data_IF_679441082677
#
_entry.id   IF_679441082677
#
_cell.length_a   1.000
_cell.length_b   1.000
_cell.length_c   1.000
_cell.angle_alpha   90.00
_cell.angle_beta   90.00
_cell.angle_gamma   90.00
#
_symmetry.space_group_name_H-M   'P 1'
#
loop_
_entity.id
_entity.type
_entity.pdbx_description
1 polymer ?
#
# COMPACT_ATOMS: atom_id res chain seq x y z
N UNK A 1 -37.12 26.18 -45.99
CA UNK A 1 -37.46 24.54 -46.02
C UNK A 1 -36.75 23.98 -45.45
N UNK A 2 -35.64 23.56 -46.74
CA UNK A 2 -34.53 22.73 -46.83
C UNK A 2 -33.64 22.81 -45.99
N UNK A 3 -32.58 23.68 -45.75
CA UNK A 3 -31.95 24.55 -45.10
C UNK A 3 -32.14 23.96 -43.47
N UNK A 4 -33.32 24.28 -43.68
CA UNK A 4 -33.46 23.75 -41.68
C UNK A 4 -33.89 22.46 -41.71
N UNK A 5 -34.16 22.02 -42.27
CA UNK A 5 -33.75 20.49 -41.97
C UNK A 5 -32.59 19.55 -42.05
N UNK A 6 -31.30 20.47 -43.36
CA UNK A 6 -30.37 19.95 -42.82
C UNK A 6 -29.47 20.90 -41.48
N UNK A 7 -29.99 21.64 -41.00
CA UNK A 7 -29.47 22.42 -39.76
C UNK A 7 -30.07 21.39 -38.63
N UNK A 8 -30.94 20.49 -38.60
CA UNK A 8 -31.94 20.21 -37.74
C UNK A 8 -31.15 18.85 -37.23
N UNK A 9 -30.83 18.00 -38.88
CA UNK A 9 -30.10 16.65 -38.78
C UNK A 9 -28.69 16.61 -38.50
N UNK A 10 -27.96 17.93 -39.14
CA UNK A 10 -26.93 18.29 -38.64
C UNK A 10 -26.50 18.12 -37.07
N UNK A 11 -27.16 18.94 -36.26
CA UNK A 11 -27.45 18.95 -34.84
C UNK A 11 -27.89 17.77 -34.39
N UNK A 12 -28.92 17.46 -34.80
CA UNK A 12 -28.91 15.78 -34.42
C UNK A 12 -28.05 15.26 -34.29
N UNK A 13 -27.47 14.83 -35.72
CA UNK A 13 -26.24 13.94 -35.46
C UNK A 13 -24.80 14.36 -34.61
N UNK A 14 -24.84 15.97 -34.46
CA UNK A 14 -23.65 16.20 -33.30
C UNK A 14 -24.35 15.82 -32.23
N UNK A 15 -25.45 15.81 -31.67
CA UNK A 15 -25.50 15.53 -30.58
C UNK A 15 -25.43 14.12 -30.09
N UNK A 16 -26.28 13.01 -30.97
CA UNK A 16 -26.05 11.71 -30.83
C UNK A 16 -24.04 10.78 -30.93
N UNK A 17 -23.25 12.14 -31.82
CA UNK A 17 -22.19 11.45 -32.01
C UNK A 17 -21.18 12.00 -30.46
N UNK A 18 -21.34 13.36 -30.38
CA UNK A 18 -21.15 13.69 -28.84
C UNK A 18 -21.68 12.97 -27.83
N UNK A 19 -22.53 12.68 -27.43
CA UNK A 19 -23.31 11.73 -26.45
C UNK A 19 -21.94 10.14 -26.34
N UNK A 20 -22.47 9.26 -27.89
CA UNK A 20 -21.52 8.41 -27.70
C UNK A 20 -20.06 8.30 -27.34
N UNK A 21 -19.40 9.61 -28.18
CA UNK A 21 -18.17 9.63 -27.40
C UNK A 21 -17.39 9.70 -26.28
N UNK A 22 -18.96 10.71 -25.46
CA UNK A 22 -18.51 10.99 -23.70
C UNK A 22 -18.80 9.43 -23.27
N UNK A 23 -19.88 8.57 -23.71
CA UNK A 23 -19.81 7.42 -23.16
C UNK A 23 -19.09 6.45 -23.41
N UNK A 24 -18.51 6.27 -24.59
CA UNK A 24 -17.37 5.64 -25.03
C UNK A 24 -15.71 5.82 -24.01
N UNK A 25 -15.34 7.36 -23.90
CA UNK A 25 -14.80 7.59 -23.33
C UNK A 25 -14.40 7.59 -21.94
N UNK A 26 -15.86 7.19 -21.10
CA UNK A 26 -16.00 7.22 -19.65
C UNK A 26 -16.00 5.60 -19.74
N UNK A 27 -16.15 4.74 -20.16
CA UNK A 27 -16.53 3.46 -20.72
C UNK A 27 -14.81 3.13 -20.63
N UNK A 28 -14.00 3.65 -21.41
CA UNK A 28 -12.20 3.26 -21.63
C UNK A 28 -11.70 3.84 -20.27
N UNK A 29 -11.60 4.86 -19.73
CA UNK A 29 -11.42 5.74 -18.43
C UNK A 29 -12.39 4.80 -17.29
N UNK A 30 -13.20 3.96 -17.03
CA UNK A 30 -13.69 2.97 -16.21
C UNK A 30 -12.79 1.41 -16.48
N UNK A 31 -12.87 1.04 -17.44
CA UNK A 31 -11.69 0.02 -17.77
C UNK A 31 -10.81 0.48 -17.58
N UNK A 32 -9.91 1.17 -17.60
CA UNK A 32 -8.28 1.17 -17.28
C UNK A 32 -8.44 1.06 -16.25
N UNK A 33 -9.24 2.49 -15.51
CA UNK A 33 -9.00 2.39 -14.00
C UNK A 33 -8.91 1.08 -12.97
N UNK A 34 -9.99 -0.07 -13.63
CA UNK A 34 -10.07 -0.83 -13.10
C UNK A 34 -8.95 -2.01 -13.17
N UNK A 35 -8.33 -1.82 -14.63
CA UNK A 35 -7.12 -2.72 -14.37
C UNK A 35 -6.15 -1.93 -13.37
N UNK A 36 -5.84 -0.55 -13.54
CA UNK A 36 -5.11 -0.26 -12.48
C UNK A 36 -5.55 -0.64 -10.88
N UNK A 37 -6.38 -0.62 -10.25
CA UNK A 37 -7.11 -1.06 -9.32
C UNK A 37 -6.66 -2.47 -9.01
N UNK A 38 -7.04 -3.19 -9.72
CA UNK A 38 -6.55 -4.94 -10.10
C UNK A 38 -4.81 -4.85 -9.67
N UNK A 39 -4.06 -4.12 -10.98
CA UNK A 39 -3.01 -4.47 -10.34
C UNK A 39 -2.22 -4.29 -9.19
N UNK A 40 -2.55 -3.04 -8.72
CA UNK A 40 -2.41 -2.15 -7.40
C UNK A 40 -2.68 -3.60 -6.34
N UNK A 41 -3.82 -4.18 -6.26
CA UNK A 41 -4.53 -5.10 -5.27
C UNK A 41 -3.21 -6.45 -5.55
N UNK A 42 -3.29 -6.68 -6.81
CA UNK A 42 -2.01 -7.94 -6.78
C UNK A 42 -0.65 -7.45 -6.52
N UNK A 43 0.02 -6.33 -6.50
CA UNK A 43 1.11 -6.00 -5.58
C UNK A 43 0.87 -5.72 -4.33
N UNK A 44 -0.37 -5.12 -3.52
CA UNK A 44 -0.64 -5.29 -2.29
C UNK A 44 -0.15 -6.40 -1.65
N UNK A 45 -0.97 -7.88 -2.73
CA UNK A 45 -1.23 -8.83 -2.01
C UNK A 45 0.98 -9.21 -1.83
N UNK A 46 1.38 -9.15 -2.88
CA UNK A 46 2.75 -9.76 -3.13
C UNK A 46 3.72 -9.04 -1.94
N UNK A 47 3.11 -7.67 -1.48
CA UNK A 47 4.45 -6.78 -0.85
C UNK A 47 3.72 -7.36 0.53
N UNK A 48 2.33 -7.80 0.87
CA UNK A 48 1.90 -8.67 2.10
C UNK A 48 2.76 -9.47 2.30
N UNK A 49 2.76 -10.45 1.79
CA UNK A 49 3.22 -12.02 1.89
C UNK A 49 5.07 -12.20 1.68
N UNK A 50 5.52 -10.40 1.40
CA UNK A 50 6.62 -10.71 1.15
C UNK A 50 7.18 -10.35 3.26
N UNK A 51 6.51 -9.08 3.29
CA UNK A 51 6.47 -8.39 4.95
C UNK A 51 6.11 -9.61 5.56
N UNK A 52 5.16 -10.25 5.37
CA UNK A 52 4.65 -11.55 6.25
C UNK A 52 5.60 -12.44 6.56
N UNK A 53 6.47 -13.46 5.67
CA UNK A 53 7.84 -13.86 5.41
C UNK A 53 8.69 -13.22 7.12
N UNK A 54 8.72 -12.18 6.76
CA UNK A 54 9.50 -11.29 7.95
C UNK A 54 9.22 -11.38 9.60
N UNK A 55 7.64 -11.60 9.50
CA UNK A 55 6.84 -11.86 10.72
C UNK A 55 7.38 -13.65 11.26
N UNK A 56 7.86 -14.15 10.62
CA UNK A 56 7.80 -15.41 10.80
C UNK A 56 9.26 -15.66 11.49
N UNK A 57 10.25 -14.59 10.54
CA UNK A 57 11.92 -14.76 10.51
C UNK A 57 11.79 -15.27 12.80
N UNK A 58 12.81 -16.26 13.10
CA UNK A 58 12.90 -16.95 14.18
C UNK A 58 14.04 -15.77 15.09
N UNK A 59 14.69 -14.97 14.77
CA UNK A 59 16.28 -14.28 14.83
C UNK A 59 14.98 -12.79 15.18
N UNK A 60 14.35 -12.34 14.30
CA UNK A 60 13.31 -11.16 14.85
C UNK A 60 12.50 -11.65 15.74
N UNK A 61 11.87 -12.92 15.86
CA UNK A 61 10.67 -12.77 16.82
C UNK A 61 11.25 -13.11 18.15
N UNK A 62 12.77 -13.73 18.17
CA UNK A 62 13.35 -13.94 19.50
C UNK A 62 13.92 -12.36 19.94
N UNK A 63 14.50 -11.59 19.12
CA UNK A 63 15.03 -10.15 19.42
C UNK A 63 14.14 -9.68 19.88
N UNK A 64 12.43 -9.48 19.42
CA UNK A 64 11.52 -8.32 19.96
C UNK A 64 10.77 -9.21 21.39
N UNK A 65 10.67 -10.53 21.29
CA UNK A 65 10.71 -11.16 22.81
C UNK A 65 11.64 -10.77 23.87
N UNK A 66 13.35 -10.40 23.17
CA UNK A 66 14.04 -9.90 24.55
C UNK A 66 14.49 -8.59 24.33
N UNK A 67 13.35 -8.13 23.61
CA UNK A 67 13.84 -6.25 23.56
C UNK A 67 15.53 -6.19 23.30
N UNK A 68 15.82 -6.76 22.29
CA UNK A 68 17.09 -6.37 21.23
C UNK A 68 16.87 -6.22 19.95
N UNK A 69 16.54 -4.43 20.18
CA UNK A 69 16.44 -3.24 19.35
C UNK A 69 17.21 -3.50 18.26
N UNK A 70 18.80 -3.84 18.61
CA UNK A 70 19.67 -3.60 17.44
C UNK A 70 19.50 -4.80 16.62
N UNK A 71 19.24 -6.02 16.96
CA UNK A 71 19.31 -7.16 16.03
C UNK A 71 17.75 -6.73 15.76
N UNK A 72 16.58 -6.27 16.07
CA UNK A 72 15.71 -6.17 15.63
C UNK A 72 15.61 -5.41 14.29
N UNK A 73 16.17 -4.18 14.20
CA UNK A 73 16.43 -2.91 13.66
C UNK A 73 17.23 -3.62 12.26
N UNK A 74 18.25 -4.83 12.31
CA UNK A 74 19.26 -4.95 11.78
C UNK A 74 18.35 -5.94 10.70
N UNK A 75 17.25 -6.82 11.29
CA UNK A 75 16.35 -7.89 10.30
C UNK A 75 15.57 -6.47 9.64
N UNK A 76 14.56 -5.70 10.37
CA UNK A 76 13.69 -4.65 9.52
C UNK A 76 14.88 -3.93 8.43
N UNK A 77 16.06 -3.35 8.42
CA UNK A 77 16.75 -2.90 7.46
C UNK A 77 16.80 -4.16 6.47
N UNK A 78 17.53 -4.98 6.56
CA UNK A 78 17.48 -6.08 5.52
C UNK A 78 16.72 -6.50 4.68
N UNK A 79 15.68 -6.74 5.35
CA UNK A 79 14.29 -7.11 4.76
C UNK A 79 13.59 -5.66 3.95
N UNK A 80 13.95 -4.79 4.91
CA UNK A 80 13.04 -3.60 3.97
C UNK A 80 13.57 -3.51 2.56
N UNK A 81 15.13 -3.68 2.22
CA UNK A 81 15.85 -3.49 1.15
C UNK A 81 15.53 -4.92 0.61
N UNK A 82 14.68 -5.65 0.53
CA UNK A 82 14.71 -6.66 -0.30
C UNK A 82 13.44 -6.47 -0.29
N UNK A 83 12.16 -6.32 0.15
CA UNK A 83 10.78 -5.62 -0.43
C UNK A 83 10.42 -4.48 -0.94
N UNK A 84 11.79 -3.96 -0.97
CA UNK A 84 11.60 -2.24 -1.53
C UNK A 84 10.92 -1.52 -0.82
N UNK A 85 10.72 -2.00 0.51
CA UNK A 85 10.26 -0.62 1.55
C UNK A 85 11.71 0.51 1.96
N UNK A 86 11.19 1.72 1.69
CA UNK A 86 12.17 2.80 2.32
C UNK A 86 11.95 3.17 3.80
N UNK A 87 11.04 2.13 4.71
CA UNK A 87 10.87 2.81 5.75
C UNK A 87 10.02 1.46 6.08
N UNK A 88 11.31 0.56 7.63
CA UNK A 88 10.09 -0.24 8.64
C UNK A 88 10.21 0.09 9.53
N UNK A 89 8.99 -0.58 10.14
CA UNK A 89 9.09 0.01 11.50
C UNK A 89 8.82 -0.97 12.47
N UNK A 90 8.91 -0.93 13.93
CA UNK A 90 8.57 -2.39 14.70
C UNK A 90 7.76 -1.42 15.62
N UNK A 91 6.14 -1.78 16.00
CA UNK A 91 4.78 -1.00 16.67
C UNK A 91 4.91 -2.21 17.79
N UNK A 92 4.70 -1.81 19.06
CA UNK A 92 4.89 -2.33 20.27
C UNK A 92 3.08 -2.36 20.30
N UNK A 93 2.35 -3.67 21.16
CA UNK A 93 0.75 -3.67 21.35
C UNK A 93 0.30 -2.71 22.22
N UNK A 94 1.27 -1.35 22.71
CA UNK A 94 0.67 -0.38 23.05
C UNK A 94 0.44 0.62 22.11
N UNK A 95 0.78 0.70 20.81
CA UNK A 95 0.83 0.98 19.10
C UNK A 95 1.73 2.06 19.64
N UNK A 96 3.36 2.48 20.08
CA UNK A 96 4.20 3.35 19.92
C UNK A 96 5.32 2.16 19.32
N UNK A 97 5.83 3.01 18.16
CA UNK A 97 6.89 2.93 17.49
C UNK A 97 8.14 2.41 18.58
N UNK A 98 8.66 1.19 18.27
CA UNK A 98 9.55 0.42 19.33
C UNK A 98 11.19 0.37 18.70
N UNK A 99 11.30 0.29 17.38
CA UNK A 99 12.25 0.55 16.22
C UNK A 99 11.57 0.94 14.94
N UNK A 100 12.91 2.17 13.98
CA UNK A 100 12.26 2.60 13.19
C UNK A 100 14.07 2.97 12.26
N UNK A 101 13.63 2.07 11.01
CA UNK A 101 15.23 1.78 10.36
C UNK A 101 15.48 3.43 9.36
N UNK A 102 14.74 4.64 9.68
CA UNK A 102 14.83 6.02 9.09
C UNK A 102 15.57 6.66 10.79
N UNK A 103 16.54 6.42 10.80
CA UNK A 103 17.98 6.74 12.04
C UNK A 103 16.76 6.73 13.28
N UNK A 104 15.92 6.20 13.91
CA UNK A 104 14.97 6.07 14.97
C UNK A 104 13.88 7.31 15.06
N UNK A 105 13.73 7.88 13.58
CA UNK A 105 12.60 9.78 13.55
C UNK A 105 12.16 9.42 14.63
N UNK A 106 10.91 8.66 14.67
CA UNK A 106 9.71 8.27 15.04
C UNK A 106 8.93 7.17 16.55
N UNK A 107 10.72 6.90 16.77
CA UNK A 107 10.63 5.73 18.16
C UNK A 107 10.45 6.80 19.39
N UNK A 108 9.29 6.09 20.13
CA UNK A 108 8.81 6.02 21.22
C UNK A 108 7.38 6.86 20.54
N UNK A 109 7.27 7.12 19.70
CA UNK A 109 5.82 7.78 19.14
C UNK A 109 4.69 7.13 18.98
N UNK A 110 3.53 7.36 19.37
CA UNK A 110 2.37 6.66 18.44
C UNK A 110 2.32 6.17 17.09
N UNK A 111 2.21 5.25 16.60
CA UNK A 111 1.64 4.74 15.61
C UNK A 111 0.96 5.09 14.72
N UNK A 112 0.77 6.20 13.59
CA UNK A 112 -0.35 7.22 13.27
C UNK A 112 -1.57 6.75 12.31
N UNK A 113 -1.19 4.97 12.03
CA UNK A 113 -2.27 4.39 11.40
C UNK A 113 -3.04 3.19 12.34
N UNK A 114 -3.32 3.50 13.36
CA UNK A 114 -4.08 2.25 14.60
C UNK A 114 -4.98 1.71 13.92
N UNK A 115 -6.07 1.94 13.28
CA UNK A 115 -6.78 1.11 12.65
C UNK A 115 -6.01 0.25 11.70
N UNK A 116 -4.84 -0.04 11.00
CA UNK A 116 -4.06 -0.90 10.57
C UNK A 116 -3.34 -1.77 11.28
N UNK A 117 -3.46 -1.92 12.61
CA UNK A 117 -2.82 -2.70 13.90
C UNK A 117 -3.97 -3.51 14.47
N UNK A 118 -5.57 -3.30 14.37
CA UNK A 118 -6.45 -3.23 14.53
C UNK A 118 -7.02 -4.32 13.73
N UNK A 119 -6.91 -3.70 12.04
CA UNK A 119 -7.25 -5.04 10.80
C UNK A 119 -6.34 -6.23 11.27
N UNK A 120 -4.92 -5.87 11.11
CA UNK A 120 -3.80 -6.52 11.59
C UNK A 120 -3.59 -8.08 12.71
N UNK A 121 -4.86 -7.37 13.52
CA UNK A 121 -4.55 -8.34 14.80
C UNK A 121 -5.55 -9.36 14.20
N UNK A 122 -6.75 -8.98 13.35
CA UNK A 122 -8.26 -9.43 13.66
C UNK A 122 -7.73 -10.35 12.07
N UNK A 123 -6.82 -9.78 11.15
CA UNK A 123 -6.89 -10.39 9.96
C UNK A 123 -6.16 -11.19 9.59
N UNK A 124 -4.88 -10.77 10.17
CA UNK A 124 -3.22 -11.25 10.12
C UNK A 124 -2.42 -10.02 9.09
N UNK A 125 -3.20 -8.96 8.78
CA UNK A 125 -3.06 -8.22 7.56
C UNK A 125 -3.61 -6.87 7.92
N UNK A 126 -3.27 -5.28 7.58
CA UNK A 126 -3.62 -4.22 7.70
C UNK A 126 -2.50 -3.74 6.64
N UNK A 127 -3.63 -3.35 5.37
CA UNK A 127 -2.99 -2.29 4.33
C UNK A 127 -3.54 -1.20 4.14
N UNK A 128 -2.99 0.15 3.50
CA UNK A 128 -3.44 1.26 3.20
C UNK A 128 -2.63 1.93 2.29
N UNK A 129 -3.02 2.85 1.59
CA UNK A 129 -2.65 3.82 0.97
C UNK A 129 -2.75 5.22 1.60
N UNK A 130 -0.92 5.90 1.96
CA UNK A 130 -0.78 6.86 2.93
C UNK A 130 -0.32 7.86 2.06
N UNK A 131 -0.63 9.22 2.23
CA UNK A 131 0.76 10.51 1.49
C UNK A 131 1.47 10.85 2.99
N UNK A 132 2.66 10.15 2.62
CA UNK A 132 3.75 11.15 3.68
C UNK A 132 5.24 11.41 3.25
N UNK A 133 5.10 13.00 3.60
CA UNK A 133 6.13 14.03 3.09
C UNK A 133 5.71 14.49 1.61
N UNK A 134 4.58 14.06 1.01
CA UNK A 134 3.98 14.06 -0.10
C UNK A 134 4.18 13.21 -1.68
N UNK A 135 4.98 12.04 -1.21
CA UNK A 135 5.15 10.96 -1.49
C UNK A 135 4.01 9.86 -0.62
N UNK A 136 3.40 8.83 -2.41
CA UNK A 136 2.41 7.85 -2.01
C UNK A 136 3.21 6.45 -1.67
N UNK A 137 2.73 6.17 -0.35
CA UNK A 137 3.10 5.00 0.51
C UNK A 137 2.08 3.98 0.78
N UNK A 138 2.40 2.57 -0.16
CA UNK A 138 1.40 1.28 0.31
C UNK A 138 2.28 1.14 1.70
N UNK A 139 1.13 1.46 2.64
CA UNK A 139 1.48 0.46 3.93
C UNK A 139 0.77 -0.69 4.49
N UNK A 140 1.97 -2.09 4.55
CA UNK A 140 1.89 -3.15 4.90
C UNK A 140 2.06 -3.21 6.64
N UNK A 141 0.63 -3.51 7.49
CA UNK A 141 1.24 -3.78 9.15
C UNK A 141 0.89 -5.16 9.01
N UNK A 142 1.63 -5.92 9.39
CA UNK A 142 1.93 -7.77 10.00
C UNK A 142 1.56 -8.01 11.38
N UNK A 143 1.42 -8.79 12.17
CA UNK A 143 1.65 -9.10 12.84
C UNK A 143 2.96 -9.99 13.29
N UNK A 144 3.86 -9.84 14.46
CA UNK A 144 5.18 -10.83 14.95
C UNK A 144 4.10 -11.87 15.93
N UNK A 145 4.00 -12.71 15.52
CA UNK A 145 3.79 -13.99 16.90
C UNK A 145 4.50 -14.94 17.51
N UNK A 146 4.44 -15.11 18.89
CA UNK A 146 5.28 -15.89 19.44
C UNK A 146 4.46 -16.76 20.75
N UNK A 147 3.22 -17.17 20.43
CA UNK A 147 2.41 -17.09 19.75
C UNK A 147 1.56 -16.45 19.69
N UNK A 148 1.39 -15.81 20.24
CA UNK A 148 0.21 -14.71 20.12
C UNK A 148 0.84 -13.51 19.43
N UNK A 149 0.14 -12.39 19.12
CA UNK A 149 0.86 -11.19 19.12
C UNK A 149 1.67 -10.90 19.96
N UNK A 150 2.67 -9.93 19.37
CA UNK A 150 3.83 -9.66 20.56
C UNK A 150 4.52 -8.20 19.85
N UNK A 151 4.51 -7.77 18.45
CA UNK A 151 5.00 -7.01 18.13
C UNK A 151 4.03 -6.63 16.65
N UNK A 152 4.09 -5.77 16.20
CA UNK A 152 4.04 -5.33 14.68
C UNK A 152 4.72 -5.07 13.79
N UNK A 153 4.59 -5.44 12.95
CA UNK A 153 6.06 -4.71 11.90
C UNK A 153 5.20 -4.06 10.76
N UNK A 154 5.38 -3.07 10.42
CA UNK A 154 4.92 -1.85 9.26
C UNK A 154 5.88 -1.12 7.88
N UNK A 155 5.65 -2.03 6.95
CA UNK A 155 6.38 -1.33 6.06
C UNK A 155 5.52 -0.47 5.07
N UNK A 156 6.28 0.41 4.76
CA UNK A 156 6.68 1.58 4.19
C UNK A 156 7.02 1.65 2.58
N UNK A 157 6.65 1.20 1.44
CA UNK A 157 6.49 0.87 0.13
C UNK A 157 6.76 2.31 -0.71
N UNK A 158 7.39 2.98 -0.89
CA UNK A 158 6.72 3.60 -2.13
C UNK A 158 6.20 3.49 -3.49
N UNK A 159 4.78 4.25 -3.68
CA UNK A 159 4.22 4.31 -5.09
C UNK A 159 4.64 4.60 -5.98
N UNK A 160 6.29 3.92 -6.76
CA UNK A 160 6.90 5.28 -7.97
C UNK A 160 7.18 4.44 -9.19
N UNK A 161 7.44 5.55 -10.10
CA UNK A 161 7.62 4.65 -11.49
C UNK A 161 8.54 3.25 -11.22
N UNK A 162 9.20 2.84 -10.41
CA UNK A 162 9.89 1.93 -10.52
C UNK A 162 8.83 0.08 -10.08
N UNK A 163 8.12 0.75 -9.11
CA UNK A 163 7.40 -0.11 -8.64
C UNK A 163 5.93 -0.43 -9.83
N UNK A 164 5.76 0.11 -10.08
CA UNK A 164 4.89 0.59 -11.82
C UNK A 164 5.24 -0.36 -12.65
N UNK A 165 6.82 -0.21 -13.18
CA UNK A 165 7.32 -0.77 -13.94
C UNK A 165 7.56 -2.30 -13.98
N UNK A 166 8.02 -2.38 -12.60
CA UNK A 166 7.63 -4.26 -11.90
C UNK A 166 6.09 -4.84 -12.33
N UNK A 167 5.47 -4.10 -12.12
CA UNK A 167 4.11 -4.26 -12.58
C UNK A 167 3.84 -4.51 -14.44
N UNK A 168 4.65 -4.23 -15.26
CA UNK A 168 4.34 -4.49 -16.62
C UNK A 168 5.15 -5.34 -17.08
N UNK A 169 6.18 -6.24 -16.18
CA UNK A 169 6.78 -7.21 -16.51
C UNK A 169 6.48 -8.42 -16.46
#
# INVERSE_FOLDING_TARGET
TLVVLQAATAFFAYTVVRENLVEQAKAELQATAAVFVRQLDVLSERVTDDVAVLSLDYALRKAVAEDDKGTALSALHNHGNRVGATRMLLVGLDGKITADTTDGRDQGKPFPFADLISTASESDKGTSLAVLDGVVYWIVVVPVRAPVPIAFIAACVPVNDALLEKLRG
#
